data_IF_394701646046
#
_entry.id   IF_394701646046
#
_cell.length_a   1.000
_cell.length_b   1.000
_cell.length_c   1.000
_cell.angle_alpha   90.00
_cell.angle_beta   90.00
_cell.angle_gamma   90.00
#
_symmetry.space_group_name_H-M   'P 1'
#
loop_
_entity.id
_entity.type
_entity.pdbx_description
1 polymer ?
#
# COMPACT_ATOMS: atom_id res chain seq x y z
N UNK A 1 -8.10 -28.69 -1.84
CA UNK A 1 -7.56 -27.94 -1.04
C UNK A 1 -8.49 -26.57 -0.64
N UNK A 2 -8.94 -25.77 0.49
CA UNK A 2 -9.98 -25.06 0.26
C UNK A 2 -9.16 -23.68 -0.22
N UNK A 3 -8.88 -22.85 -0.63
CA UNK A 3 -8.23 -21.80 -0.53
C UNK A 3 -8.94 -20.75 -0.24
N UNK A 4 -8.19 -20.04 1.22
CA UNK A 4 -8.10 -19.24 2.18
C UNK A 4 -8.36 -17.90 1.37
N UNK A 5 -9.48 -16.97 1.45
CA UNK A 5 -9.05 -15.86 0.75
C UNK A 5 -8.78 -15.04 1.55
N UNK A 6 -8.06 -13.86 1.73
CA UNK A 6 -7.23 -13.24 2.77
C UNK A 6 -6.86 -12.06 1.96
N UNK A 7 -7.08 -10.79 2.98
CA UNK A 7 -7.02 -9.24 2.47
C UNK A 7 -7.84 -8.94 1.43
N UNK A 8 -9.16 -8.83 2.15
CA UNK A 8 -9.67 -8.74 0.52
C UNK A 8 -9.88 -7.56 0.32
N UNK A 9 -10.00 -6.79 -0.76
CA UNK A 9 -9.84 -5.58 -1.25
C UNK A 9 -11.70 -5.41 -2.45
N UNK A 10 -12.37 -3.85 -2.12
CA UNK A 10 -13.15 -4.17 -3.18
C UNK A 10 -12.83 -2.63 -3.93
N UNK A 11 -12.87 -2.24 -5.28
CA UNK A 11 -13.30 -1.43 -5.83
C UNK A 11 -14.59 -1.71 -7.22
N UNK A 12 -14.61 -0.65 -7.77
CA UNK A 12 -16.28 -0.56 -8.66
C UNK A 12 -15.68 0.40 -9.84
N UNK A 13 -15.91 0.20 -10.48
CA UNK A 13 -16.33 1.20 -12.31
C UNK A 13 -17.86 1.34 -12.06
N UNK A 14 -17.95 2.18 -12.43
CA UNK A 14 -19.27 2.77 -12.94
C UNK A 14 -20.49 1.47 -13.05
N UNK A 15 -20.03 0.15 -13.65
CA UNK A 15 -20.34 -0.59 -14.67
C UNK A 15 -20.37 -1.64 -13.40
N UNK A 16 -19.06 -2.02 -13.40
CA UNK A 16 -18.66 -3.38 -12.29
C UNK A 16 -17.90 -3.52 -11.31
N UNK A 17 -18.48 -4.27 -10.26
CA UNK A 17 -18.63 -4.35 -8.84
C UNK A 17 -16.99 -5.29 -8.96
N UNK A 18 -15.99 -5.18 -8.01
CA UNK A 18 -14.54 -6.00 -8.41
C UNK A 18 -14.06 -6.14 -6.99
N UNK A 19 -13.69 -7.92 -6.97
CA UNK A 19 -13.46 -8.28 -5.45
C UNK A 19 -12.02 -8.96 -5.58
N UNK A 20 -11.24 -8.74 -4.95
CA UNK A 20 -9.63 -9.00 -5.14
C UNK A 20 -9.02 -9.10 -3.63
N UNK A 21 -8.63 -10.09 -4.02
CA UNK A 21 -8.41 -11.12 -2.64
C UNK A 21 -6.28 -11.93 -3.34
N UNK A 22 -6.18 -12.59 -1.41
CA UNK A 22 -4.99 -13.26 -2.30
C UNK A 22 -5.23 -14.15 -0.94
N UNK A 23 -4.83 -15.90 -1.96
CA UNK A 23 -5.03 -16.96 -1.17
C UNK A 23 -3.49 -17.45 -0.98
N UNK A 24 -3.54 -18.95 0.27
CA UNK A 24 -2.33 -19.51 0.13
C UNK A 24 -2.36 -20.31 -0.67
N UNK A 25 -1.17 -20.92 -1.48
CA UNK A 25 -1.23 -21.99 -2.66
C UNK A 25 -0.28 -23.06 -2.07
N UNK A 26 0.72 -22.79 -0.34
CA UNK A 26 1.41 -23.48 -0.02
C UNK A 26 0.62 -24.68 0.68
N UNK A 27 -0.08 -24.74 0.54
CA UNK A 27 -0.91 -25.67 1.69
C UNK A 27 -1.30 -27.39 0.18
N UNK A 28 -0.59 -27.45 0.07
CA UNK A 28 -0.80 -28.55 -0.47
C UNK A 28 0.59 -29.86 -0.38
N UNK A 29 0.26 -30.84 -0.31
CA UNK A 29 1.35 -32.03 -0.35
C UNK A 29 2.52 -32.14 -1.16
N UNK A 30 2.67 -31.44 -2.21
CA UNK A 30 3.89 -31.24 -3.36
C UNK A 30 4.65 -29.93 -3.25
N UNK A 31 4.00 -28.61 -2.12
CA UNK A 31 4.91 -27.80 -2.29
C UNK A 31 6.09 -27.63 -2.31
N UNK A 32 6.91 -26.98 -3.01
CA UNK A 32 8.50 -27.28 -3.14
C UNK A 32 9.22 -26.57 -2.06
N UNK A 33 10.02 -26.99 -1.72
CA UNK A 33 11.29 -25.74 -0.46
C UNK A 33 11.76 -24.61 -1.42
N UNK A 34 11.81 -24.54 -2.84
CA UNK A 34 12.31 -23.60 -3.39
C UNK A 34 10.66 -22.20 -3.44
N UNK A 35 9.91 -22.71 -3.10
CA UNK A 35 8.81 -21.71 -3.19
C UNK A 35 8.59 -20.85 -1.54
N UNK A 36 8.04 -19.87 -2.16
CA UNK A 36 7.97 -19.06 -0.63
C UNK A 36 7.13 -19.75 0.08
N UNK A 37 7.25 -19.38 1.60
CA UNK A 37 6.49 -19.88 2.75
C UNK A 37 5.09 -20.36 2.65
N UNK A 38 4.11 -19.39 2.11
CA UNK A 38 2.86 -19.03 2.07
C UNK A 38 2.09 -19.07 0.65
N UNK A 39 2.98 -18.67 -0.46
CA UNK A 39 2.14 -19.10 -1.89
C UNK A 39 1.36 -17.43 -2.10
N UNK A 40 1.39 -16.36 -1.40
CA UNK A 40 0.38 -16.00 -1.50
C UNK A 40 0.04 -15.42 -3.16
N UNK A 41 -0.75 -15.86 -3.33
CA UNK A 41 -1.32 -15.79 -4.93
C UNK A 41 -2.52 -14.72 -5.29
N UNK A 42 -2.59 -13.78 -5.55
CA UNK A 42 -3.64 -12.33 -5.68
C UNK A 42 -4.66 -12.89 -7.03
N UNK A 43 -6.04 -13.03 -7.01
CA UNK A 43 -6.80 -12.95 -7.74
C UNK A 43 -8.32 -12.24 -7.43
N UNK A 44 -8.83 -11.67 -8.70
CA UNK A 44 -9.81 -10.95 -8.99
C UNK A 44 -10.94 -11.79 -9.38
N UNK A 45 -12.04 -11.08 -8.97
CA UNK A 45 -13.73 -11.50 -10.00
C UNK A 45 -14.56 -10.65 -10.04
N UNK A 46 -15.80 -10.45 -10.68
CA UNK A 46 -16.50 -9.13 -10.58
C UNK A 46 -17.50 -10.13 -11.12
N UNK A 47 -18.83 -9.15 -10.89
CA UNK A 47 -20.47 -9.68 -11.47
C UNK A 47 -20.09 -9.23 -13.52
N UNK A 48 -20.63 -10.57 -13.75
CA UNK A 48 -19.70 -10.29 -15.31
C UNK A 48 -20.92 -9.65 -16.09
N UNK A 49 -22.21 -9.20 -15.75
CA UNK A 49 -24.01 -8.32 -16.54
C UNK A 49 -23.67 -7.00 -15.39
N UNK A 50 -22.27 -6.73 -14.81
CA UNK A 50 -22.11 -5.58 -14.18
C UNK A 50 -22.96 -5.27 -12.67
N UNK A 51 -23.40 -4.15 -12.30
CA UNK A 51 -24.03 -4.38 -10.84
C UNK A 51 -25.05 -4.32 -10.94
N UNK A 52 -25.68 -5.65 -10.18
CA UNK A 52 -26.93 -6.30 -10.26
C UNK A 52 -26.88 -7.48 -10.92
N UNK A 53 -26.08 -8.05 -11.69
CA UNK A 53 -25.83 -8.97 -12.91
C UNK A 53 -26.11 -10.65 -12.16
N UNK A 54 -25.57 -10.58 -10.97
CA UNK A 54 -26.14 -11.60 -10.14
C UNK A 54 -25.32 -12.69 -10.21
N UNK A 55 -23.96 -12.60 -11.11
CA UNK A 55 -23.18 -13.95 -11.84
C UNK A 55 -21.64 -13.40 -11.67
N UNK A 56 -20.96 -14.10 -10.43
CA UNK A 56 -19.59 -13.61 -10.76
C UNK A 56 -19.10 -14.60 -11.57
N UNK A 57 -17.69 -13.73 -12.13
CA UNK A 57 -17.04 -14.58 -13.45
C UNK A 57 -16.14 -15.30 -12.18
N UNK A 58 -15.65 -16.64 -12.86
CA UNK A 58 -14.41 -17.40 -12.11
C UNK A 58 -12.85 -16.28 -11.79
N UNK A 59 -12.52 -16.82 -10.62
CA UNK A 59 -11.56 -15.88 -10.10
C UNK A 59 -10.54 -15.81 -11.50
N UNK A 60 -9.55 -14.56 -11.94
CA UNK A 60 -8.87 -14.63 -12.42
C UNK A 60 -7.09 -14.17 -11.57
N UNK A 61 -6.26 -14.23 -12.40
CA UNK A 61 -5.21 -13.54 -12.42
C UNK A 61 -4.70 -12.48 -12.09
N UNK A 62 -4.34 -11.87 -10.60
CA UNK A 62 -3.80 -10.88 -10.62
C UNK A 62 -2.54 -10.69 -11.37
N UNK A 63 -1.40 -11.88 -11.20
CA UNK A 63 -0.27 -11.76 -11.74
C UNK A 63 -0.20 -12.74 -12.50
N UNK A 64 -0.12 -12.09 -13.89
CA UNK A 64 -0.17 -13.39 -15.48
C UNK A 64 1.44 -13.84 -15.52
N UNK A 65 2.81 -13.52 -14.53
CA UNK A 65 3.62 -14.37 -14.49
C UNK A 65 4.17 -14.82 -12.85
N UNK A 66 2.63 -15.40 -12.05
CA UNK A 66 2.81 -15.51 -10.80
C UNK A 66 3.82 -16.83 -10.66
N UNK A 67 4.77 -17.17 -9.98
CA UNK A 67 5.71 -18.16 -9.47
C UNK A 67 5.12 -18.08 -8.39
N UNK A 68 5.61 -19.76 -7.79
CA UNK A 68 5.68 -19.99 -6.39
C UNK A 68 6.77 -19.20 -5.55
N UNK A 69 7.98 -18.62 -6.22
CA UNK A 69 8.79 -17.77 -5.01
C UNK A 69 8.12 -16.18 -4.84
N UNK A 70 7.21 -16.03 -5.73
CA UNK A 70 6.20 -14.46 -4.82
C UNK A 70 5.78 -14.92 -3.61
N UNK A 71 5.06 -14.12 -3.04
CA UNK A 71 4.65 -14.22 -2.10
C UNK A 71 3.97 -12.83 -1.50
N UNK A 72 3.27 -12.83 -2.39
CA UNK A 72 2.03 -11.62 -2.57
C UNK A 72 0.92 -11.25 -1.79
N UNK A 73 0.96 -10.40 -0.51
CA UNK A 73 -0.28 -10.33 0.11
C UNK A 73 -0.41 -8.57 0.55
N UNK A 74 -1.41 -8.37 1.31
CA UNK A 74 -2.04 -7.30 1.87
C UNK A 74 -2.05 -6.22 0.63
N UNK A 75 -3.08 -6.43 -0.21
CA UNK A 75 -3.07 -5.97 -1.48
C UNK A 75 -3.84 -4.31 -1.35
N UNK A 76 -3.49 -3.23 -1.81
CA UNK A 76 -4.42 -1.78 -1.85
C UNK A 76 -4.84 -1.65 -3.31
N UNK A 77 -5.89 -0.84 -3.50
CA UNK A 77 -6.24 -0.99 -5.15
C UNK A 77 -6.46 0.47 -4.91
N UNK A 78 -6.38 0.85 -6.17
CA UNK A 78 -7.10 2.03 -6.60
C UNK A 78 -7.53 1.80 -8.31
N UNK A 79 -8.74 2.73 -8.68
CA UNK A 79 -9.02 3.15 -9.66
C UNK A 79 -9.42 4.55 -10.18
N UNK A 80 -9.41 5.05 -11.32
CA UNK A 80 -9.52 5.70 -11.91
C UNK A 80 -10.04 5.73 -13.15
N UNK A 81 -10.60 6.52 -14.06
CA UNK A 81 -11.12 6.36 -15.73
C UNK A 81 -10.75 7.75 -15.83
N UNK A 82 -10.59 7.66 -17.32
CA UNK A 82 -10.64 8.76 -18.35
C UNK A 82 -12.04 8.40 -19.39
N UNK A 83 -12.00 9.74 -19.98
CA UNK A 83 -13.41 9.56 -20.99
C UNK A 83 -13.73 8.07 -21.51
N UNK A 84 -12.26 7.23 -21.37
CA UNK A 84 -12.49 6.35 -23.30
C UNK A 84 -12.25 4.99 -22.06
N UNK A 85 -11.79 4.79 -21.23
CA UNK A 85 -10.86 3.79 -20.34
C UNK A 85 -10.82 3.83 -19.00
N UNK A 86 -11.08 2.71 -18.19
CA UNK A 86 -10.65 2.48 -16.67
C UNK A 86 -9.08 1.91 -16.97
N UNK A 87 -8.80 2.25 -15.54
CA UNK A 87 -7.30 2.31 -15.30
C UNK A 87 -7.33 1.48 -13.70
N UNK A 88 -6.53 0.60 -13.32
CA UNK A 88 -6.86 -0.25 -12.14
C UNK A 88 -5.60 -0.47 -11.94
N UNK A 89 -5.23 -0.07 -10.52
CA UNK A 89 -3.54 -0.18 -9.94
C UNK A 89 -3.53 -1.18 -8.88
N UNK A 90 -2.89 -2.13 -8.49
CA UNK A 90 -2.91 -3.08 -7.10
C UNK A 90 -1.80 -2.77 -6.45
N UNK A 91 -1.54 -2.47 -5.37
CA UNK A 91 -0.19 -2.95 -4.90
C UNK A 91 0.01 -3.99 -3.93
N UNK A 92 0.79 -5.20 -3.70
CA UNK A 92 0.78 -6.18 -2.94
C UNK A 92 2.31 -5.90 -2.24
N UNK A 93 2.32 -6.59 -0.70
CA UNK A 93 3.35 -6.56 -0.09
C UNK A 93 3.69 -7.93 -0.53
N UNK A 94 5.03 -8.30 -0.61
CA UNK A 94 5.73 -9.60 -0.98
C UNK A 94 6.56 -10.25 0.32
N UNK A 95 5.84 -11.17 1.05
CA UNK A 95 6.35 -11.62 2.72
C UNK A 95 7.69 -12.15 2.38
N UNK A 96 8.11 -12.94 0.77
CA UNK A 96 9.38 -13.28 0.68
C UNK A 96 10.29 -12.59 0.32
N UNK A 97 10.46 -11.47 -0.67
CA UNK A 97 10.84 -10.65 -1.47
C UNK A 97 11.22 -9.26 -0.41
N UNK A 98 10.30 -9.05 0.48
CA UNK A 98 10.15 -8.00 0.61
C UNK A 98 9.97 -6.80 0.06
N UNK A 99 9.44 -5.37 0.25
CA UNK A 99 8.66 -4.33 -0.20
C UNK A 99 7.54 -4.28 -1.24
N UNK A 100 7.14 -3.74 -1.84
CA UNK A 100 5.44 -3.70 -2.44
C UNK A 100 6.10 -3.37 -3.77
N UNK A 101 5.49 -4.11 -4.29
CA UNK A 101 5.16 -4.61 -5.85
C UNK A 101 3.52 -4.02 -6.44
N UNK A 102 3.38 -3.11 -7.73
CA UNK A 102 2.63 -2.68 -8.12
C UNK A 102 2.63 -3.34 -9.53
N UNK A 103 0.89 -3.85 -9.82
CA UNK A 103 0.14 -4.42 -10.95
C UNK A 103 -0.76 -3.00 -11.39
N UNK A 104 -0.69 -2.98 -12.75
CA UNK A 104 -1.40 -1.99 -13.24
C UNK A 104 -1.80 -2.31 -14.69
N UNK A 105 -3.15 -2.16 -14.61
CA UNK A 105 -3.80 -2.87 -15.41
C UNK A 105 -3.29 -2.40 -17.07
N UNK A 106 -3.46 -2.73 -18.48
CA UNK A 106 -3.22 -2.32 -19.59
C UNK A 106 -4.02 -2.09 -20.38
N UNK A 107 -5.23 -2.76 -20.13
CA UNK A 107 -6.68 -2.54 -21.02
C UNK A 107 -7.52 -3.34 -19.66
N UNK A 108 -8.91 -2.75 -19.27
CA UNK A 108 -10.15 -3.27 -19.06
C UNK A 108 -11.19 -2.90 -20.04
N UNK A 109 -11.42 -4.42 -20.30
CA UNK A 109 -12.46 -5.09 -21.11
C UNK A 109 -13.37 -5.67 -20.99
N UNK A 110 -15.18 -5.08 -20.84
CA UNK A 110 -16.09 -5.79 -20.75
C UNK A 110 -16.01 -6.23 -19.04
N UNK A 111 -15.21 -5.42 -17.83
CA UNK A 111 -15.34 -5.68 -16.59
C UNK A 111 -13.99 -6.64 -16.37
N UNK A 112 -13.28 -7.11 -17.51
CA UNK A 112 -11.66 -7.80 -17.13
C UNK A 112 -10.80 -7.27 -17.44
N UNK A 113 -10.15 -7.17 -15.87
CA UNK A 113 -8.68 -7.00 -16.05
C UNK A 113 -7.00 -7.24 -16.54
N UNK A 114 -6.81 -6.90 -17.66
CA UNK A 114 -6.03 -7.27 -17.91
C UNK A 114 -4.84 -6.51 -17.83
N UNK A 115 -3.77 -6.91 -16.70
CA UNK A 115 -2.85 -6.34 -15.87
C UNK A 115 -1.10 -6.83 -16.64
N UNK A 116 -0.20 -5.73 -16.68
CA UNK A 116 1.14 -6.07 -16.94
C UNK A 116 1.72 -6.54 -16.02
N UNK A 117 2.86 -6.13 -16.04
CA UNK A 117 4.09 -7.03 -15.61
C UNK A 117 4.26 -6.04 -13.88
N UNK A 118 4.56 -6.52 -12.76
CA UNK A 118 4.66 -6.17 -11.68
C UNK A 118 6.30 -5.33 -11.48
N UNK A 119 5.93 -4.08 -11.26
CA UNK A 119 6.93 -2.73 -10.68
C UNK A 119 7.52 -3.25 -9.24
N UNK A 120 8.92 -2.89 -8.97
CA UNK A 120 9.26 -2.76 -7.24
C UNK A 120 8.70 -1.31 -7.21
N UNK A 121 7.73 -0.75 -6.56
CA UNK A 121 7.67 0.41 -5.92
C UNK A 121 8.13 0.91 -4.67
N UNK A 122 7.97 -0.30 -3.72
CA UNK A 122 8.76 0.13 -2.54
C UNK A 122 10.07 -0.97 -2.30
N UNK A 123 11.11 -0.16 -2.70
CA UNK A 123 12.21 -0.73 -2.69
C UNK A 123 12.73 -1.18 -0.95
N UNK A 124 12.67 -2.24 -0.62
CA UNK A 124 13.10 -2.77 0.94
C UNK A 124 14.82 -1.96 1.00
N UNK A 125 15.15 -2.10 0.63
CA UNK A 125 16.65 -1.29 0.80
C UNK A 125 16.46 0.04 1.05
N UNK A 126 15.74 0.73 0.79
CA UNK A 126 15.35 2.46 1.27
C UNK A 126 14.32 2.25 2.83
N UNK A 127 14.19 1.25 2.90
CA UNK A 127 13.77 1.14 4.77
C UNK A 127 14.84 0.81 5.40
N UNK A 128 14.38 1.37 7.05
CA UNK A 128 15.30 0.83 8.03
C UNK A 128 15.22 -0.30 8.43
N UNK A 129 14.97 -0.72 10.05
CA UNK A 129 14.96 -2.19 10.15
C UNK A 129 13.90 -2.57 9.63
N UNK A 130 13.79 -4.03 9.37
CA UNK A 130 12.71 -4.55 8.93
C UNK A 130 11.60 -4.55 9.78
N UNK A 131 10.32 -4.76 10.12
CA UNK A 131 9.23 -5.36 10.71
C UNK A 131 8.58 -3.70 11.26
N UNK A 132 9.39 -2.51 11.05
CA UNK A 132 9.11 -1.08 11.62
C UNK A 132 8.13 -0.30 10.43
N UNK A 133 8.01 -1.17 9.13
CA UNK A 133 7.21 -0.26 8.23
C UNK A 133 5.60 -0.63 7.76
N UNK A 134 4.81 -0.18 8.00
CA UNK A 134 3.01 -0.70 7.38
C UNK A 134 3.40 -1.45 5.93
N UNK A 135 2.18 -2.14 5.77
CA UNK A 135 1.71 -2.17 4.44
C UNK A 135 1.39 -1.04 3.46
N UNK A 136 1.98 -1.39 2.31
CA UNK A 136 1.69 -0.29 0.95
C UNK A 136 -0.22 0.25 0.79
N UNK A 137 -0.26 1.53 0.77
CA UNK A 137 -1.58 1.78 0.60
C UNK A 137 -1.93 2.73 -0.93
N UNK A 138 -2.61 2.92 -1.62
CA UNK A 138 -2.96 3.04 -2.75
C UNK A 138 -4.00 3.81 -2.89
N UNK A 139 -4.11 5.12 -3.61
CA UNK A 139 -5.54 5.82 -3.54
C UNK A 139 -5.16 6.42 -5.49
N UNK A 140 -6.28 6.71 -5.59
CA UNK A 140 -6.54 7.02 -7.04
C UNK A 140 -7.52 7.58 -7.16
N UNK A 141 -8.05 8.80 -8.20
CA UNK A 141 -8.79 9.45 -7.95
C UNK A 141 -9.10 9.42 -9.99
N UNK A 142 -10.17 9.93 -10.19
CA UNK A 142 -10.73 10.08 -11.50
C UNK A 142 -10.13 11.31 -12.36
N UNK A 143 -9.19 11.77 -11.62
CA UNK A 143 -8.25 13.03 -12.42
C UNK A 143 -7.02 12.22 -12.92
N UNK A 144 -6.96 11.01 -12.24
CA UNK A 144 -5.42 10.86 -12.92
C UNK A 144 -4.36 10.68 -11.13
N UNK A 145 -4.47 11.72 -10.39
CA UNK A 145 -4.21 11.61 -8.92
C UNK A 145 -4.26 10.26 -8.51
N UNK A 146 -2.91 10.23 -7.84
CA UNK A 146 -2.75 9.37 -7.17
C UNK A 146 -1.77 9.02 -6.30
N UNK A 147 -1.91 8.58 -4.85
CA UNK A 147 -0.82 8.48 -4.24
C UNK A 147 -0.45 6.85 -4.01
N UNK A 148 0.64 6.67 -3.44
CA UNK A 148 1.07 5.24 -3.03
C UNK A 148 2.03 5.57 -1.80
N UNK A 149 1.90 4.77 -0.54
CA UNK A 149 2.64 5.29 0.26
C UNK A 149 2.58 4.54 1.78
N UNK A 150 3.68 3.98 2.28
CA UNK A 150 3.59 3.78 3.63
C UNK A 150 4.26 4.43 5.16
N UNK A 151 3.46 4.64 6.29
CA UNK A 151 4.27 4.71 6.95
C UNK A 151 5.33 3.85 7.46
N UNK A 152 6.61 4.37 7.54
CA UNK A 152 8.02 3.84 7.41
C UNK A 152 9.01 4.14 8.23
N UNK A 153 10.32 3.65 8.09
CA UNK A 153 11.61 4.34 8.69
C UNK A 153 12.20 4.34 7.46
N UNK A 154 13.36 5.34 7.04
CA UNK A 154 14.59 5.52 5.90
C UNK A 154 15.66 4.47 6.79
N UNK A 155 16.13 3.86 5.12
CA UNK A 155 17.48 3.01 5.74
C UNK A 155 18.54 3.95 6.50
N UNK A 156 18.88 3.43 7.18
CA UNK A 156 19.83 3.98 8.42
C UNK A 156 19.33 4.38 9.78
N UNK A 157 18.08 4.09 9.78
CA UNK A 157 17.55 4.35 11.18
C UNK A 157 17.11 2.76 11.63
N UNK A 158 17.82 2.47 12.71
CA UNK A 158 18.01 0.97 13.55
C UNK A 158 17.28 1.65 14.28
N UNK A 159 15.78 0.93 14.65
CA UNK A 159 14.65 1.37 16.04
C UNK A 159 15.34 -0.05 17.15
N UNK A 160 15.99 -1.04 16.41
CA UNK A 160 16.16 -2.09 17.76
C UNK A 160 17.01 -1.64 18.80
N UNK A 161 18.57 -0.93 17.70
CA UNK A 161 19.59 -0.33 18.43
C UNK A 161 19.34 1.05 18.67
N UNK A 162 18.81 1.71 18.22
CA UNK A 162 18.30 3.06 19.00
C UNK A 162 19.15 4.18 17.65
N UNK A 163 19.79 3.52 17.21
CA UNK A 163 20.64 4.55 16.42
C UNK A 163 20.08 5.13 15.17
N UNK A 164 20.02 6.19 14.46
CA UNK A 164 20.16 6.69 13.12
C UNK A 164 20.94 7.11 13.03
N UNK A 165 21.48 6.49 11.63
CA UNK A 165 22.77 7.06 10.95
C UNK A 165 22.51 7.50 9.61
N UNK A 166 22.93 8.31 8.46
CA UNK A 166 22.63 8.77 7.10
C UNK A 166 22.69 6.98 6.63
N UNK A 167 21.59 7.05 5.64
CA UNK A 167 21.41 8.06 4.87
C UNK A 167 19.74 8.69 6.07
N UNK A 168 18.88 8.00 6.99
CA UNK A 168 18.22 8.53 7.63
C UNK A 168 18.51 9.68 8.06
N UNK A 169 19.40 9.73 9.08
CA UNK A 169 20.04 11.01 9.68
C UNK A 169 20.02 12.49 9.28
N UNK A 170 19.80 12.56 7.60
CA UNK A 170 19.94 13.63 6.59
C UNK A 170 18.61 13.98 6.70
N UNK A 171 17.78 12.94 6.46
CA UNK A 171 15.93 12.93 6.10
C UNK A 171 14.86 13.31 7.29
N UNK A 172 15.03 12.15 7.92
CA UNK A 172 14.17 12.18 9.31
C UNK A 172 14.48 10.60 10.22
N UNK A 173 14.50 11.12 11.19
CA UNK A 173 15.06 9.52 12.26
C UNK A 173 13.62 9.18 12.90
N UNK A 174 12.37 9.84 12.77
CA UNK A 174 11.48 9.44 12.96
C UNK A 174 10.85 8.56 12.00
N UNK A 175 10.15 7.59 12.61
CA UNK A 175 8.80 6.87 11.58
C UNK A 175 7.89 7.91 10.88
N UNK A 176 7.85 7.61 9.82
CA UNK A 176 6.95 9.21 9.14
C UNK A 176 6.03 8.20 7.82
N UNK A 177 4.99 8.83 7.33
CA UNK A 177 4.34 9.12 6.06
C UNK A 177 5.29 9.13 5.12
N UNK A 178 5.81 8.06 4.14
CA UNK A 178 6.61 8.03 3.31
C UNK A 178 5.65 7.53 1.98
N UNK A 179 5.15 8.49 0.49
CA UNK A 179 5.03 8.56 -0.63
C UNK A 179 5.18 8.80 -1.67
N UNK A 180 4.63 8.58 -2.70
CA UNK A 180 4.96 8.66 -4.39
C UNK A 180 3.49 9.35 -4.56
N UNK A 181 3.85 10.18 -5.68
CA UNK A 181 2.23 10.31 -5.74
C UNK A 181 2.72 10.09 -8.28
N UNK A 182 1.02 10.13 -8.73
CA UNK A 182 0.96 9.87 -9.90
C UNK A 182 0.34 11.31 -10.53
N UNK A 183 0.37 11.47 -11.74
CA UNK A 183 -0.92 11.88 -12.36
C UNK A 183 -1.60 11.87 -13.41
N UNK A 184 -1.18 10.49 -13.69
CA UNK A 184 -1.45 9.50 -14.88
C UNK A 184 -1.93 8.28 -14.69
N UNK A 185 -2.85 8.00 -13.85
CA UNK A 185 -3.25 6.77 -13.55
C UNK A 185 -2.53 5.82 -12.69
N UNK A 186 -1.58 6.33 -12.27
CA UNK A 186 -0.34 4.86 -11.56
C UNK A 186 0.47 5.11 -13.16
N UNK A 187 0.93 5.57 -13.97
CA UNK A 187 1.19 4.89 -15.50
C UNK A 187 2.72 5.05 -15.19
N UNK A 188 3.24 6.76 -14.34
CA UNK A 188 4.18 7.16 -13.44
C UNK A 188 4.11 7.67 -12.18
N UNK A 189 5.09 7.25 -11.72
CA UNK A 189 5.45 7.88 -10.12
C UNK A 189 6.44 8.79 -9.77
N UNK A 190 6.42 9.48 -9.02
CA UNK A 190 7.09 11.02 -8.48
C UNK A 190 7.14 11.25 -7.18
N UNK A 191 8.67 11.56 -6.55
CA UNK A 191 8.82 12.02 -5.52
C UNK A 191 10.61 12.15 -5.24
N UNK A 192 10.67 12.31 -4.29
CA UNK A 192 12.13 13.22 -3.91
C UNK A 192 13.47 12.20 -4.05
N UNK A 193 14.03 12.59 -5.30
CA UNK A 193 15.07 11.53 -5.08
C UNK A 193 16.36 11.86 -4.18
N UNK A 194 16.45 12.72 -3.11
CA UNK A 194 17.30 12.48 -2.20
C UNK A 194 16.65 12.03 -1.11
N UNK A 195 15.27 11.51 -0.75
CA UNK A 195 14.67 10.43 -0.03
C UNK A 195 14.48 9.50 -0.54
N UNK A 196 15.25 8.78 -1.82
CA UNK A 196 14.92 7.67 -2.43
C UNK A 196 13.63 7.68 -3.50
N UNK A 197 13.18 8.90 -3.70
CA UNK A 197 12.37 9.15 -4.71
C UNK A 197 10.73 8.47 -3.64
N UNK A 198 10.68 9.44 -2.47
CA UNK A 198 9.69 9.51 -1.55
C UNK A 198 9.58 10.60 -0.95
N UNK A 199 8.18 11.14 -1.52
CA UNK A 199 8.20 12.72 -0.49
C UNK A 199 7.92 12.07 0.47
N UNK A 200 7.92 12.88 1.88
CA UNK A 200 7.25 12.60 2.89
C UNK A 200 7.28 14.11 4.54
N UNK A 201 6.41 13.39 5.37
CA UNK A 201 6.32 14.33 6.23
C UNK A 201 7.32 15.18 7.25
N UNK A 202 8.02 16.12 6.71
CA UNK A 202 9.01 16.38 7.63
C UNK A 202 8.83 16.68 9.16
N UNK A 203 9.55 16.50 9.92
CA UNK A 203 9.69 16.63 11.09
C UNK A 203 9.44 18.13 11.94
N UNK A 204 9.48 19.07 10.95
CA UNK A 204 9.36 20.21 11.32
C UNK A 204 7.45 20.39 11.23
N UNK A 205 6.81 19.90 10.65
CA UNK A 205 5.83 19.77 10.46
C UNK A 205 4.81 18.98 11.77
N UNK A 206 5.39 17.94 12.13
CA UNK A 206 4.93 17.67 13.33
C UNK A 206 5.47 18.34 14.63
N UNK A 207 6.50 19.16 14.46
CA UNK A 207 6.67 20.00 15.83
C UNK A 207 5.74 21.32 15.35
N UNK A 208 5.35 22.00 14.80
CA UNK A 208 4.44 23.04 14.38
C UNK A 208 2.63 22.00 14.65
N UNK A 209 2.05 21.29 14.78
CA UNK A 209 1.25 20.52 15.40
C UNK A 209 1.33 20.47 16.53
N UNK A 210 2.31 19.83 16.82
CA UNK A 210 2.71 19.23 19.07
C UNK A 210 2.84 20.87 19.40
N UNK A 211 3.44 21.95 18.59
CA UNK A 211 3.24 22.63 19.20
C UNK A 211 1.73 23.65 19.71
N UNK A 212 0.74 23.53 18.70
CA UNK A 212 -0.39 23.86 19.11
C UNK A 212 -1.05 23.00 19.83
N UNK A 213 -1.08 21.54 20.27
CA UNK A 213 -1.44 20.54 20.68
C UNK A 213 -1.33 20.97 22.42
N UNK A 214 -2.26 20.30 22.61
CA UNK A 214 -2.60 20.37 24.69
C UNK A 214 -0.98 19.34 25.17
N UNK A 215 -0.29 19.68 25.61
CA UNK A 215 1.05 19.12 26.30
C UNK A 215 0.84 17.80 27.18
N UNK A 216 -0.36 17.66 27.71
CA UNK A 216 -0.88 16.29 28.58
C UNK A 216 -2.42 16.15 28.21
N UNK A 217 -2.51 14.49 27.95
CA UNK A 217 -3.78 14.21 27.90
C UNK A 217 -4.36 13.56 29.37
N UNK A 218 -5.44 13.60 29.71
CA UNK A 218 -5.62 13.56 31.06
C UNK A 218 -7.14 12.56 30.90
N UNK A 219 -7.17 11.65 31.00
CA UNK A 219 -7.99 10.59 31.29
C UNK A 219 -9.39 10.35 32.15
N UNK A 220 -10.13 10.44 31.49
CA UNK A 220 -11.45 11.10 31.86
C UNK A 220 -12.13 10.46 32.74
N UNK A 221 -11.81 8.97 32.75
CA UNK A 221 -11.89 7.78 33.40
C UNK A 221 -11.28 7.34 35.07
N UNK A 222 -10.08 7.79 34.55
CA UNK A 222 -9.44 7.14 35.85
C UNK A 222 -8.89 8.87 36.60
N UNK A 223 -8.52 9.71 36.02
CA UNK A 223 -7.73 11.22 36.25
C UNK A 223 -6.16 10.79 36.34
N UNK A 224 -5.85 9.99 35.67
CA UNK A 224 -4.14 10.20 34.85
C UNK A 224 -4.04 10.86 34.02
N UNK A 225 -2.57 11.34 34.18
CA UNK A 225 -1.96 12.65 32.92
C UNK A 225 -0.84 12.01 32.49
N UNK A 226 -1.47 12.26 31.26
CA UNK A 226 0.34 11.56 29.65
C UNK A 226 0.56 13.07 29.32
N UNK A 227 1.77 13.21 29.57
CA UNK A 227 2.38 14.13 28.79
C UNK A 227 2.38 13.54 27.43
N UNK A 228 1.98 14.83 26.69
CA UNK A 228 2.06 14.82 25.41
C UNK A 228 3.73 15.69 24.84
N UNK A 229 4.20 14.93 24.21
CA UNK A 229 6.07 15.31 24.50
C UNK A 229 6.24 15.25 22.99
N UNK A 230 6.15 13.73 22.48
CA UNK A 230 6.61 13.22 20.74
C UNK A 230 5.52 12.68 20.07
N UNK A 231 5.59 12.24 18.90
CA UNK A 231 4.71 11.44 18.43
C UNK A 231 4.98 10.32 18.08
N UNK A 232 4.54 8.79 17.84
CA UNK A 232 4.77 7.98 17.29
C UNK A 232 3.36 7.15 16.80
N UNK A 233 3.31 6.28 15.28
CA UNK A 233 2.61 5.97 14.98
C UNK A 233 3.09 4.54 14.47
N UNK A 234 2.19 3.74 14.88
CA UNK A 234 2.58 1.91 14.54
C UNK A 234 2.38 1.91 13.13
N UNK A 235 1.18 0.63 13.04
CA UNK A 235 0.91 0.20 11.56
C UNK A 235 -0.12 1.00 10.79
N UNK A 236 -1.09 1.37 11.65
CA UNK A 236 -2.56 2.09 11.36
C UNK A 236 -1.79 3.73 11.25
N UNK A 237 -2.32 3.19 9.56
CA UNK A 237 -2.51 4.99 8.83
C UNK A 237 -3.18 4.63 7.58
N UNK A 238 -3.73 5.67 7.04
CA UNK A 238 -4.22 5.48 6.00
C UNK A 238 -4.02 6.74 5.27
N UNK A 239 -3.79 7.01 3.83
CA UNK A 239 -3.33 7.67 3.05
C UNK A 239 -4.57 8.27 1.70
N UNK A 240 -4.82 9.20 1.64
CA UNK A 240 -6.16 9.49 0.76
C UNK A 240 -5.98 10.24 -0.26
N UNK A 241 -5.59 10.66 -1.74
CA UNK A 241 -5.71 11.90 -2.79
C UNK A 241 -7.01 12.48 -3.15
N UNK A 242 -7.35 13.95 -2.66
CA UNK A 242 -8.61 14.52 -3.42
C UNK A 242 -8.56 15.08 -4.86
N UNK A 243 -9.17 15.59 -5.21
CA UNK A 243 -9.64 15.82 -6.67
C UNK A 243 -8.38 16.80 -7.63
N UNK A 244 -7.90 17.56 -6.40
CA UNK A 244 -6.68 18.16 -7.13
C UNK A 244 -5.49 17.70 -6.63
N UNK A 245 -5.03 16.24 -6.47
CA UNK A 245 -3.92 15.83 -6.14
C UNK A 245 -3.57 15.83 -4.64
N UNK A 246 -3.95 16.72 -3.58
CA UNK A 246 -3.25 16.78 -2.05
C UNK A 246 -3.47 15.13 -1.71
N UNK A 247 -2.34 15.15 -1.05
CA UNK A 247 -2.25 14.25 -0.27
C UNK A 247 -3.41 14.38 1.67
N UNK A 248 -4.07 13.55 1.83
CA UNK A 248 -4.43 13.67 2.93
C UNK A 248 -4.14 12.31 3.89
N UNK A 249 -3.30 12.23 4.55
CA UNK A 249 -2.18 11.81 5.52
C UNK A 249 -3.32 11.60 7.37
N UNK A 250 -3.58 10.20 7.72
CA UNK A 250 -4.18 9.82 9.05
C UNK A 250 -3.15 8.85 9.67
N UNK A 251 -2.34 9.13 10.44
CA UNK A 251 -1.69 7.84 11.12
C UNK A 251 -1.93 8.11 12.88
N UNK A 252 -2.28 6.78 13.62
CA UNK A 252 -2.19 6.76 14.75
C UNK A 252 -0.92 5.97 15.84
#
# INVERSE_FOLDING_TARGET
NAAQARYPSAISSEEYPYAIWTETTSEVDDWSENCSEWGGRPYFSYDEFGWYGESWRYPAEIDPFYDCTKDLWTGSVGHGYDSTTDHVSVVFDDWTRGGSYLFKSEAVEDGYIVNGFETLIVNPAHLGTDGYSSAAILSMNDNGQGLLGIDGIFAGNDMDAGTCTAPAANITCNKTAMFKITDNFGQSWYGDQSAFDFYYVPDEVFDDILSTWPNTDVDPCTGEISEIDNFWSWYEFDMRVDGDGNPHIVMS
#
